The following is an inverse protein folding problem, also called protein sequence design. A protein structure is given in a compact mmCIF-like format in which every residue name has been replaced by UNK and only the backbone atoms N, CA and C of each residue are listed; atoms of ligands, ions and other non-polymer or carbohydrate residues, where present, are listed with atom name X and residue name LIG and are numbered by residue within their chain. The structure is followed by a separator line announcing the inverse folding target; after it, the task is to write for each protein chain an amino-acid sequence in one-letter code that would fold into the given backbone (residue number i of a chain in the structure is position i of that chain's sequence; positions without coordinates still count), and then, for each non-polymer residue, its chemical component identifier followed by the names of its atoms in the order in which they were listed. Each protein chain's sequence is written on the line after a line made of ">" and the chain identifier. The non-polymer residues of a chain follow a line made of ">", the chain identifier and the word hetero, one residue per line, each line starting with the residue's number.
data_IF_680341688395
#
_entry.id   IF_680341688395
#
_cell.length_a   1.000
_cell.length_b   1.000
_cell.length_c   1.000
_cell.angle_alpha   90.00
_cell.angle_beta   90.00
_cell.angle_gamma   90.00
#
_symmetry.space_group_name_H-M   'P 1'
#
loop_
_entity.id
_entity.type
_entity.pdbx_description
1 polymer ?
#
# COMPACT_ATOMS: atom_id res chain seq x y z
N UNK A 1 -65.08 23.66 48.70
CA UNK A 1 -64.30 22.47 49.62
C UNK A 1 -64.18 21.49 47.81
N UNK A 2 -62.85 21.08 48.18
CA UNK A 2 -62.17 19.82 46.78
C UNK A 2 -63.50 19.35 46.09
N UNK A 3 -62.64 18.47 44.83
CA UNK A 3 -61.56 18.33 44.09
C UNK A 3 -61.86 17.62 43.66
N UNK A 4 -61.49 17.48 41.82
CA UNK A 4 -61.19 15.99 41.29
C UNK A 4 -61.81 14.42 41.11
N UNK A 5 -62.17 14.57 40.06
CA UNK A 5 -61.56 13.46 39.46
C UNK A 5 -61.80 13.04 37.57
N UNK A 6 -61.15 12.78 36.77
CA UNK A 6 -60.19 13.01 35.15
C UNK A 6 -61.04 11.62 34.87
N UNK A 7 -60.83 12.11 33.63
CA UNK A 7 -60.88 11.59 32.13
C UNK A 7 -60.03 10.94 31.42
N UNK A 8 -60.55 9.57 31.29
CA UNK A 8 -59.38 8.86 30.16
C UNK A 8 -60.14 8.26 29.26
N UNK A 9 -59.81 8.99 28.12
CA UNK A 9 -60.74 8.53 26.51
C UNK A 9 -59.43 7.49 26.21
N UNK A 10 -59.17 6.14 25.33
CA UNK A 10 -58.01 6.56 24.33
C UNK A 10 -58.55 6.50 23.69
N UNK A 11 -57.77 6.93 22.29
CA UNK A 11 -57.57 7.35 21.07
C UNK A 11 -56.62 6.32 21.02
N UNK A 12 -56.93 5.82 19.61
CA UNK A 12 -55.77 5.07 18.50
C UNK A 12 -55.27 5.54 17.72
N UNK A 13 -54.15 6.21 17.66
CA UNK A 13 -53.51 6.97 16.16
C UNK A 13 -52.71 5.99 15.29
N UNK A 14 -53.06 5.35 14.04
CA UNK A 14 -52.81 4.75 13.20
C UNK A 14 -51.37 5.70 12.62
N UNK A 15 -50.50 4.92 13.09
CA UNK A 15 -48.90 5.98 12.41
C UNK A 15 -48.30 5.19 10.80
N UNK A 16 -48.40 6.45 9.77
CA UNK A 16 -48.39 6.20 8.63
C UNK A 16 -46.94 6.25 8.32
N UNK A 17 -46.21 4.82 8.45
CA UNK A 17 -44.71 4.91 8.09
C UNK A 17 -44.28 5.24 6.90
N UNK A 18 -43.91 6.62 6.23
CA UNK A 18 -43.30 7.06 5.25
C UNK A 18 -41.89 6.48 4.94
N UNK A 19 -41.84 5.23 4.15
CA UNK A 19 -40.37 4.93 4.12
C UNK A 19 -39.67 5.99 2.92
N UNK A 20 -38.42 6.42 4.08
CA UNK A 20 -37.74 7.53 3.37
C UNK A 20 -36.77 6.68 2.92
N UNK A 21 -36.72 6.34 1.75
CA UNK A 21 -35.34 5.85 0.82
C UNK A 21 -34.19 6.77 0.66
N UNK A 22 -33.57 6.84 1.53
CA UNK A 22 -32.66 8.15 1.34
C UNK A 22 -31.37 7.45 0.14
N UNK A 23 -31.67 7.56 -1.34
CA UNK A 23 -31.00 7.53 -2.38
C UNK A 23 -29.72 7.98 -2.09
N UNK A 24 -29.26 8.13 -2.31
CA UNK A 24 -27.26 9.21 -2.09
C UNK A 24 -27.64 9.86 -3.49
N UNK A 25 -27.69 11.18 -3.52
CA UNK A 25 -27.41 11.89 -4.22
C UNK A 25 -25.96 11.54 -5.15
N UNK A 26 -25.59 10.78 -5.79
CA UNK A 26 -24.48 10.80 -6.77
C UNK A 26 -24.07 12.56 -6.84
N UNK A 27 -23.01 13.07 -5.96
CA UNK A 27 -22.20 14.57 -6.12
C UNK A 27 -21.63 14.17 -7.61
N UNK A 28 -22.60 14.74 -8.54
CA UNK A 28 -22.25 15.51 -9.81
C UNK A 28 -20.77 16.39 -10.06
N UNK A 29 -20.37 17.15 -8.92
CA UNK A 29 -19.36 17.47 -9.40
C UNK A 29 -18.12 16.94 -9.28
N UNK A 30 -17.56 17.50 -10.07
CA UNK A 30 -16.14 15.85 -10.88
C UNK A 30 -14.35 17.29 -9.82
N UNK A 31 -13.86 16.28 -9.41
CA UNK A 31 -12.72 16.77 -8.43
C UNK A 31 -11.51 16.39 -9.54
N UNK A 32 -10.72 17.48 -9.73
CA UNK A 32 -8.96 17.48 -9.73
C UNK A 32 -8.55 16.71 -9.01
N UNK A 33 -7.95 15.61 -9.15
CA UNK A 33 -6.55 15.43 -8.21
C UNK A 33 -5.29 14.84 -8.94
N UNK A 34 -4.12 15.50 -8.45
CA UNK A 34 -2.86 16.12 -8.94
C UNK A 34 -2.11 16.20 -7.52
N UNK A 35 -0.91 15.71 -8.14
CA UNK A 35 0.11 15.85 -6.73
C UNK A 35 0.87 17.17 -7.13
N UNK A 36 1.19 17.92 -6.40
CA UNK A 36 1.88 19.46 -6.61
C UNK A 36 3.46 19.01 -5.61
N UNK A 37 4.39 19.12 -6.48
CA UNK A 37 5.63 19.19 -5.92
C UNK A 37 6.49 20.68 -5.67
N UNK A 38 7.24 20.44 -4.58
CA UNK A 38 8.10 21.91 -4.49
C UNK A 38 9.29 21.30 -3.95
N UNK A 39 10.21 22.10 -4.44
CA UNK A 39 12.02 21.98 -4.89
C UNK A 39 12.60 21.99 -3.37
N UNK A 40 13.72 21.02 -3.12
CA UNK A 40 13.85 20.71 -1.54
C UNK A 40 12.55 20.18 -0.77
N UNK A 41 11.87 20.34 -0.75
CA UNK A 41 10.88 19.72 0.14
C UNK A 41 11.08 18.39 0.26
N UNK A 42 10.72 17.85 1.84
CA UNK A 42 11.27 16.37 1.88
C UNK A 42 9.63 16.26 2.63
N UNK A 43 9.12 14.75 2.22
CA UNK A 43 7.72 14.10 3.10
C UNK A 43 7.84 12.93 3.62
N UNK A 44 7.80 13.07 4.63
CA UNK A 44 8.01 11.95 5.81
C UNK A 44 6.24 11.01 6.07
N UNK A 45 6.70 9.70 5.89
CA UNK A 45 5.71 8.66 6.69
C UNK A 45 6.54 7.81 7.56
N UNK A 46 5.31 7.61 8.43
CA UNK A 46 5.38 6.32 9.54
C UNK A 46 4.73 5.48 8.67
N UNK A 47 4.88 3.99 8.72
CA UNK A 47 4.89 3.03 8.06
C UNK A 47 5.16 1.24 8.93
N UNK A 48 3.16 1.50 9.29
CA UNK A 48 3.28 -0.28 9.66
C UNK A 48 2.95 -1.19 9.20
N UNK A 49 3.89 -2.57 8.96
CA UNK A 49 3.31 -3.39 7.84
C UNK A 49 3.59 -5.12 9.23
N UNK A 50 2.07 -5.23 9.14
CA UNK A 50 2.30 -6.94 9.60
C UNK A 50 1.40 -7.82 8.03
N UNK A 51 2.48 -8.81 8.09
CA UNK A 51 2.53 -9.74 7.28
C UNK A 51 2.32 -11.54 7.89
N UNK A 52 1.17 -11.92 7.73
CA UNK A 52 0.97 -13.48 7.86
C UNK A 52 1.10 -14.27 7.02
N UNK A 53 1.96 -15.32 6.64
CA UNK A 53 1.60 -15.97 5.84
C UNK A 53 1.85 -17.76 6.44
N UNK A 54 0.99 -18.95 5.83
CA UNK A 54 0.82 -19.66 6.15
C UNK A 54 0.62 -21.37 5.01
N UNK A 55 1.92 -21.95 4.63
CA UNK A 55 2.18 -23.03 3.88
C UNK A 55 1.98 -23.88 4.37
N UNK A 56 1.25 -25.02 3.67
CA UNK A 56 0.80 -26.43 4.40
C UNK A 56 1.06 -27.01 2.80
N UNK A 57 1.81 -28.44 3.29
CA UNK A 57 2.50 -29.32 1.89
C UNK A 57 2.96 -30.57 2.88
N UNK A 58 1.43 -31.42 1.76
CA UNK A 58 1.19 -32.55 2.94
C UNK A 58 0.75 -32.54 4.53
N UNK A 59 1.58 -33.25 5.34
CA UNK A 59 1.62 -33.14 6.80
C UNK A 59 2.35 -31.99 7.45
N UNK A 60 3.10 -30.75 6.77
CA UNK A 60 4.08 -30.25 7.30
C UNK A 60 3.32 -28.76 6.94
N UNK A 61 3.53 -27.96 7.97
CA UNK A 61 2.70 -26.59 7.91
C UNK A 61 4.02 -25.69 8.61
N UNK A 62 4.44 -24.51 7.85
CA UNK A 62 5.05 -23.18 8.07
C UNK A 62 4.58 -22.49 8.15
N UNK A 63 4.31 -21.38 9.47
CA UNK A 63 3.82 -20.10 9.41
C UNK A 63 5.02 -19.46 9.58
N UNK A 64 4.57 -18.26 8.43
CA UNK A 64 5.98 -16.55 8.83
C UNK A 64 4.85 -15.80 9.37
N UNK A 65 5.49 -14.74 10.26
CA UNK A 65 4.74 -13.77 10.96
C UNK A 65 5.71 -12.63 10.75
N UNK A 66 5.77 -11.76 10.07
CA UNK A 66 6.79 -10.78 9.90
C UNK A 66 5.88 -9.08 10.33
N UNK A 67 6.60 -8.14 10.53
CA UNK A 67 6.56 -6.77 11.18
C UNK A 67 7.43 -5.41 11.03
N UNK A 68 7.04 -5.00 10.31
CA UNK A 68 7.68 -3.71 9.93
C UNK A 68 7.43 -2.68 9.81
N UNK A 69 7.49 -1.80 11.12
CA UNK A 69 7.50 -0.31 11.42
C UNK A 69 8.89 0.63 11.21
N UNK A 70 8.27 1.99 10.28
CA UNK A 70 9.03 2.48 9.68
C UNK A 70 9.34 3.46 9.61
N UNK A 71 9.93 4.76 9.31
CA UNK A 71 10.08 5.78 9.32
C UNK A 71 10.72 6.31 7.46
N UNK A 72 10.01 6.80 6.96
CA UNK A 72 10.49 6.90 5.42
C UNK A 72 10.01 7.99 4.56
N UNK A 73 11.27 8.36 4.08
CA UNK A 73 10.85 9.66 3.55
C UNK A 73 10.91 9.91 1.89
N UNK A 74 10.43 10.91 0.57
CA UNK A 74 11.13 10.99 0.13
C UNK A 74 11.90 12.63 -0.18
N UNK A 75 12.62 12.89 -0.69
CA UNK A 75 12.96 14.18 -1.01
C UNK A 75 12.89 14.84 -1.91
N UNK A 76 12.74 15.80 -2.63
CA UNK A 76 12.31 16.28 -3.90
C UNK A 76 13.33 16.77 -4.09
N UNK A 77 14.31 16.53 -5.34
CA UNK A 77 15.18 16.98 -5.77
C UNK A 77 15.19 18.05 -7.11
N UNK A 78 14.15 18.10 -7.44
CA UNK A 78 13.66 19.50 -8.89
C UNK A 78 12.59 18.88 -9.40
N UNK A 79 12.15 19.60 -9.81
CA UNK A 79 10.65 19.94 -9.73
C UNK A 79 11.03 19.76 -11.91
N UNK A 80 10.23 18.88 -12.28
CA UNK A 80 10.08 19.07 -14.05
C UNK A 80 9.30 20.15 -14.52
N UNK A 81 9.34 20.82 -15.45
CA UNK A 81 8.26 21.86 -16.41
C UNK A 81 6.78 21.14 -16.09
N UNK A 82 6.82 19.74 -16.66
CA UNK A 82 5.35 19.62 -16.58
C UNK A 82 4.87 19.59 -15.24
N UNK A 83 5.33 19.71 -14.16
CA UNK A 83 4.52 19.26 -13.11
C UNK A 83 5.13 18.09 -12.06
N UNK A 84 5.93 17.43 -13.09
CA UNK A 84 6.75 16.07 -12.23
C UNK A 84 7.60 16.36 -11.01
N UNK A 85 8.66 15.36 -10.87
CA UNK A 85 9.48 15.58 -9.60
C UNK A 85 10.56 14.75 -9.84
N UNK A 86 11.73 15.07 -9.52
CA UNK A 86 12.28 13.71 -9.27
C UNK A 86 12.52 13.24 -7.96
N UNK A 87 12.56 12.20 -7.00
CA UNK A 87 11.97 11.50 -5.54
C UNK A 87 13.88 11.14 -5.45
N UNK A 88 14.30 11.33 -4.17
CA UNK A 88 15.07 10.86 -3.50
C UNK A 88 14.44 9.87 -2.10
N UNK A 89 14.81 8.30 -2.43
CA UNK A 89 13.73 7.87 -1.11
C UNK A 89 14.75 7.38 -0.18
N UNK A 90 14.56 7.64 0.84
CA UNK A 90 15.40 6.84 2.30
C UNK A 90 14.42 6.20 3.09
N UNK A 91 14.81 5.03 3.87
CA UNK A 91 14.30 4.87 4.89
C UNK A 91 15.23 5.59 5.92
N UNK A 92 14.48 6.25 7.08
CA UNK A 92 14.95 6.62 8.10
C UNK A 92 15.49 6.09 9.50
N UNK A 93 14.44 4.95 9.77
CA UNK A 93 14.67 3.79 10.83
C UNK A 93 13.76 2.92 10.63
N UNK A 94 14.15 1.69 10.65
CA UNK A 94 12.69 0.40 10.91
C UNK A 94 13.23 -0.05 12.30
N UNK A 95 12.23 -0.63 12.81
CA UNK A 95 12.21 -2.08 13.38
C UNK A 95 11.46 -3.29 12.83
N UNK A 96 12.07 -3.84 12.44
CA UNK A 96 11.47 -5.35 11.88
C UNK A 96 11.71 -6.61 13.03
N UNK A 97 10.34 -7.73 12.74
CA UNK A 97 10.74 -8.80 12.71
C UNK A 97 10.35 -9.99 12.14
N UNK A 98 10.69 -10.92 12.38
CA UNK A 98 10.46 -12.45 11.46
C UNK A 98 10.60 -13.22 12.40
N UNK A 99 9.34 -14.23 12.29
CA UNK A 99 8.88 -15.46 12.96
C UNK A 99 8.29 -16.12 11.99
N UNK A 100 9.65 -17.64 12.12
CA UNK A 100 9.26 -18.66 11.21
C UNK A 100 8.52 -19.90 12.08
N UNK A 101 8.15 -19.66 12.78
CA UNK A 101 7.76 -20.74 14.11
C UNK A 101 8.80 -21.49 14.86
N UNK A 102 10.10 -21.55 14.64
CA UNK A 102 11.43 -21.97 15.09
C UNK A 102 12.28 -21.35 16.09
N UNK A 103 12.71 -19.92 15.17
CA UNK A 103 12.82 -18.78 15.08
C UNK A 103 12.36 -17.50 15.19
N UNK A 104 12.61 -16.33 16.31
CA UNK A 104 12.04 -14.71 16.42
C UNK A 104 13.49 -14.26 15.80
N UNK A 105 13.57 -13.21 14.61
CA UNK A 105 14.59 -12.52 14.53
C UNK A 105 13.86 -11.25 14.91
N UNK A 106 14.65 -10.20 15.55
CA UNK A 106 14.20 -8.69 15.63
C UNK A 106 15.66 -8.04 15.09
N UNK A 107 15.47 -7.02 14.60
CA UNK A 107 16.05 -5.91 14.62
C UNK A 107 15.65 -4.52 14.28
N UNK A 108 16.50 -3.31 15.19
CA UNK A 108 15.76 -2.28 15.33
C UNK A 108 16.98 -1.36 14.72
N UNK A 109 16.90 -0.55 13.85
CA UNK A 109 17.78 0.18 13.24
C UNK A 109 18.49 1.56 13.84
N UNK A 110 17.55 1.78 15.03
CA UNK A 110 18.25 2.78 15.72
C UNK A 110 18.78 1.77 17.31
N UNK A 111 19.14 1.29 17.71
CA UNK A 111 19.79 0.23 18.46
C UNK A 111 21.12 -0.83 18.21
N UNK A 112 20.84 -1.55 17.19
CA UNK A 112 21.54 -2.71 16.41
C UNK A 112 22.31 -2.09 15.37
N UNK A 113 23.92 -2.10 15.80
CA UNK A 113 24.88 -1.72 14.96
C UNK A 113 26.07 -3.47 13.94
N UNK A 114 24.68 -4.45 14.80
CA UNK A 114 25.32 -5.43 14.08
C UNK A 114 23.98 -6.75 13.94
N UNK A 115 23.74 -6.25 13.13
CA UNK A 115 21.92 -7.46 12.85
C UNK A 115 22.41 -8.34 12.46
N UNK A 116 21.23 -9.22 12.51
CA UNK A 116 20.88 -10.66 11.69
C UNK A 116 21.44 -10.62 10.40
N UNK A 117 21.85 -11.74 9.65
CA UNK A 117 22.15 -11.93 8.60
C UNK A 117 20.95 -11.77 7.72
N UNK A 118 19.76 -12.09 8.23
CA UNK A 118 18.59 -11.57 7.54
C UNK A 118 18.27 -10.38 7.07
N UNK A 119 18.64 -9.34 7.96
CA UNK A 119 18.55 -8.05 7.95
C UNK A 119 19.44 -6.93 7.71
N UNK A 120 20.70 -7.94 7.48
CA UNK A 120 21.89 -6.52 6.88
C UNK A 120 21.82 -6.04 5.65
N UNK A 121 21.34 -6.66 4.57
CA UNK A 121 20.84 -6.02 3.53
C UNK A 121 19.92 -4.49 3.75
N UNK A 122 19.57 -4.28 4.80
CA UNK A 122 18.45 -3.52 5.10
C UNK A 122 19.28 -2.45 6.00
N UNK A 123 19.93 -3.18 6.69
CA UNK A 123 20.34 -2.21 7.44
C UNK A 123 21.62 -1.28 6.41
N UNK A 124 22.04 -1.71 5.65
CA UNK A 124 22.99 -1.30 4.76
C UNK A 124 22.48 -0.27 3.75
N UNK A 125 21.28 0.01 4.02
CA UNK A 125 20.45 0.84 3.27
C UNK A 125 19.68 2.46 4.28
N UNK A 126 19.60 2.01 5.27
CA UNK A 126 18.95 2.88 6.87
C UNK A 126 19.79 4.36 6.52
N UNK A 127 19.05 5.10 6.85
CA UNK A 127 19.90 6.37 6.83
C UNK A 127 20.63 7.36 5.78
N UNK A 128 20.19 5.90 4.61
CA UNK A 128 21.27 6.64 2.78
C UNK A 128 19.70 6.52 1.96
N UNK A 129 20.02 7.25 1.23
CA UNK A 129 19.28 7.69 -0.06
C UNK A 129 19.60 5.67 -1.21
N UNK A 130 18.84 5.26 -1.55
CA UNK A 130 18.84 3.73 -1.80
C UNK A 130 17.94 3.97 -3.20
N UNK A 131 17.44 5.15 -3.73
CA UNK A 131 16.61 4.88 -4.91
C UNK A 131 16.28 6.65 -5.37
N UNK A 132 16.40 6.77 -6.36
CA UNK A 132 15.69 7.77 -7.21
C UNK A 132 14.71 7.55 -8.71
N UNK A 133 13.78 8.45 -8.66
CA UNK A 133 12.70 7.64 -9.42
C UNK A 133 12.11 9.14 -10.12
N UNK A 134 11.94 9.42 -11.28
CA UNK A 134 10.98 10.36 -11.63
C UNK A 134 9.32 10.23 -11.84
N UNK A 135 8.74 11.27 -11.26
CA UNK A 135 7.10 11.04 -10.87
C UNK A 135 6.41 12.12 -11.63
N UNK A 136 5.46 11.98 -11.96
CA UNK A 136 4.82 12.94 -13.00
C UNK A 136 3.81 13.18 -11.76
N UNK A 137 2.88 14.14 -12.21
CA UNK A 137 2.03 15.32 -11.39
C UNK A 137 0.76 13.98 -11.42
N UNK A 138 0.45 12.85 -11.74
CA UNK A 138 -0.30 11.56 -11.68
C UNK A 138 0.02 10.66 -10.58
N UNK A 139 1.94 10.94 -9.89
CA UNK A 139 2.15 9.58 -9.36
C UNK A 139 2.59 8.60 -10.42
N UNK A 140 2.82 8.68 -11.45
CA UNK A 140 3.42 7.86 -12.41
C UNK A 140 4.76 7.54 -12.19
N UNK A 141 5.52 6.72 -11.99
CA UNK A 141 6.84 6.61 -12.46
C UNK A 141 7.54 5.86 -13.70
N UNK A 142 8.84 6.55 -13.60
CA UNK A 142 10.02 6.01 -14.06
C UNK A 142 11.13 6.48 -13.80
N UNK A 143 12.20 6.20 -14.88
CA UNK A 143 13.71 6.19 -14.61
C UNK A 143 13.95 5.70 -13.35
N UNK A 144 13.91 4.66 -12.72
CA UNK A 144 14.82 4.06 -11.75
C UNK A 144 16.17 3.99 -11.36
N UNK A 145 16.41 4.72 -10.68
CA UNK A 145 17.73 4.53 -10.39
C UNK A 145 18.33 4.65 -9.13
N UNK A 146 19.91 4.04 -8.68
CA UNK A 146 20.52 4.14 -7.71
C UNK A 146 21.04 5.54 -7.27
N UNK A 147 21.43 6.47 -6.08
CA UNK A 147 22.17 7.61 -5.83
C UNK A 147 23.71 7.99 -6.86
N UNK A 148 24.05 6.34 -7.29
CA UNK A 148 25.05 6.40 -8.00
C UNK A 148 24.75 6.82 -9.81
N UNK A 149 23.37 6.85 -10.04
CA UNK A 149 22.99 6.48 -11.50
C UNK A 149 23.08 5.38 -12.07
N UNK A 150 22.95 4.25 -11.43
CA UNK A 150 22.91 3.15 -12.07
C UNK A 150 21.46 2.56 -12.25
N UNK A 151 21.05 2.16 -13.19
CA UNK A 151 19.71 1.91 -13.51
C UNK A 151 19.42 0.43 -12.31
N UNK A 152 17.91 0.68 -11.92
CA UNK A 152 17.55 -0.37 -11.38
C UNK A 152 16.21 -1.01 -12.05
N UNK A 153 15.81 -2.08 -11.74
CA UNK A 153 14.27 -2.68 -12.74
C UNK A 153 13.29 -2.09 -11.95
N UNK A 154 12.03 -1.49 -12.70
CA UNK A 154 10.90 -0.97 -12.33
C UNK A 154 10.72 -2.18 -11.43
N UNK A 155 9.98 -1.89 -10.39
CA UNK A 155 9.08 -3.07 -9.75
C UNK A 155 7.59 -2.86 -9.96
N UNK A 156 6.44 -3.16 -10.44
CA UNK A 156 5.24 -3.30 -10.70
C UNK A 156 4.16 -3.75 -9.26
N UNK A 157 5.05 -3.56 -7.78
CA UNK A 157 4.17 -3.67 -6.56
C UNK A 157 4.18 -2.45 -6.36
N UNK A 158 2.73 -2.65 -5.50
CA UNK A 158 1.71 -1.12 -5.15
C UNK A 158 3.06 -0.82 -4.10
N UNK A 159 3.62 -1.78 -3.43
CA UNK A 159 3.95 -1.31 -2.12
C UNK A 159 5.36 -0.49 -2.59
N UNK A 160 6.03 -1.34 -3.21
CA UNK A 160 6.91 -0.61 -3.81
C UNK A 160 7.09 0.85 -4.67
N UNK A 161 5.53 1.05 -5.11
CA UNK A 161 5.61 2.73 -5.62
C UNK A 161 5.49 3.32 -4.03
N UNK A 162 6.20 4.31 -4.89
CA UNK A 162 6.13 5.73 -3.85
C UNK A 162 4.79 6.43 -3.64
N UNK A 163 3.95 6.67 -4.76
CA UNK A 163 2.75 7.71 -4.91
C UNK A 163 1.59 6.44 -5.49
N UNK A 164 0.12 6.42 -5.24
CA UNK A 164 -0.96 5.97 -6.11
C UNK A 164 -0.98 6.80 -7.18
N UNK A 165 -1.43 6.36 -8.23
CA UNK A 165 -1.34 6.27 -9.66
C UNK A 165 -2.96 7.14 -9.53
N UNK A 166 -3.25 8.78 -10.06
CA UNK A 166 -4.31 9.45 -9.97
C UNK A 166 -4.99 9.52 -11.43
N UNK A 167 -6.14 10.08 -11.29
CA UNK A 167 -6.72 10.06 -12.48
C UNK A 167 -6.61 11.41 -13.35
N UNK A 168 -6.23 10.95 -14.24
CA UNK A 168 -6.00 12.04 -15.70
C UNK A 168 -7.06 12.75 -16.30
N UNK A 169 -8.32 12.69 -15.60
CA UNK A 169 -9.33 13.52 -15.95
C UNK A 169 -10.33 13.64 -14.56
N UNK A 170 -10.52 15.06 -14.53
CA UNK A 170 -11.29 14.87 -13.49
C UNK A 170 -12.51 14.52 -13.21
N UNK A 171 -12.76 13.79 -11.76
CA UNK A 171 -13.49 12.05 -11.66
C UNK A 171 -15.01 12.56 -10.63
N UNK A 172 -15.80 12.43 -10.77
CA UNK A 172 -16.88 12.72 -9.71
C UNK A 172 -16.89 11.69 -8.36
N UNK A 173 -17.68 12.05 -7.29
CA UNK A 173 -18.01 11.36 -6.48
C UNK A 173 -18.81 9.94 -6.80
N UNK A 174 -17.83 8.87 -6.58
CA UNK A 174 -18.73 7.48 -7.15
C UNK A 174 -17.93 7.08 -8.18
N UNK A 175 -17.05 7.94 -9.20
CA UNK A 175 -16.31 7.69 -10.24
C UNK A 175 -14.97 6.93 -10.41
N UNK A 176 -15.01 5.97 -11.14
CA UNK A 176 -13.79 4.87 -11.10
C UNK A 176 -12.93 5.15 -12.27
N UNK A 177 -11.37 4.75 -11.85
CA UNK A 177 -10.45 4.90 -12.91
C UNK A 177 -9.76 3.61 -12.40
N UNK A 178 -8.79 3.46 -13.78
CA UNK A 178 -8.24 1.91 -13.41
C UNK A 178 -7.08 2.18 -14.34
N UNK A 179 -5.83 1.60 -13.54
CA UNK A 179 -4.81 1.10 -13.82
C UNK A 179 -3.95 0.14 -14.36
N UNK A 180 -3.58 -0.51 -15.65
CA UNK A 180 -3.44 -1.95 -15.78
C UNK A 180 -1.99 -1.81 -15.52
N UNK A 181 -1.35 -3.12 -14.96
CA UNK A 181 -0.05 -3.37 -14.79
C UNK A 181 0.40 -5.06 -15.05
N UNK A 182 1.55 -5.36 -15.20
CA UNK A 182 1.39 -6.29 -16.05
C UNK A 182 2.66 -7.03 -14.80
N UNK A 183 2.64 -8.26 -14.40
CA UNK A 183 3.90 -9.15 -13.22
C UNK A 183 4.19 -10.18 -14.23
N UNK A 184 5.36 -10.80 -13.99
CA UNK A 184 6.44 -12.12 -14.40
C UNK A 184 5.77 -13.06 -13.54
N UNK A 185 4.88 -13.60 -13.45
CA UNK A 185 4.44 -15.19 -13.16
C UNK A 185 5.33 -16.53 -13.13
N UNK A 186 5.72 -17.05 -12.67
CA UNK A 186 6.39 -18.78 -12.95
C UNK A 186 5.08 -19.27 -14.30
N UNK A 187 5.53 -19.77 -14.76
CA UNK A 187 4.75 -20.57 -15.79
C UNK A 187 4.90 -21.98 -15.21
N UNK A 188 4.33 -22.62 -14.19
CA UNK A 188 4.37 -23.58 -13.78
C UNK A 188 5.39 -24.35 -12.99
N UNK A 189 6.25 -25.67 -13.89
CA UNK A 189 7.30 -25.99 -13.10
C UNK A 189 8.43 -25.94 -14.43
N UNK A 190 8.30 -25.00 -15.89
CA UNK A 190 8.85 -25.22 -16.92
C UNK A 190 10.19 -24.53 -16.82
N UNK A 191 11.39 -24.77 -16.30
CA UNK A 191 12.86 -23.84 -16.53
C UNK A 191 13.06 -23.72 -17.95
N UNK A 192 13.97 -22.35 -17.97
CA UNK A 192 14.87 -22.29 -19.10
C UNK A 192 16.20 -23.06 -18.94
N UNK A 193 16.76 -22.43 -18.02
CA UNK A 193 17.71 -23.33 -17.52
C UNK A 193 17.26 -23.12 -15.98
N UNK A 194 18.15 -24.65 -15.12
CA UNK A 194 18.17 -24.68 -13.58
C UNK A 194 18.32 -23.58 -12.80
N UNK A 195 17.45 -23.96 -12.20
CA UNK A 195 17.19 -22.65 -11.26
C UNK A 195 16.16 -21.43 -12.16
N UNK A 196 15.89 -21.26 -13.27
CA UNK A 196 15.47 -19.55 -13.68
C UNK A 196 14.24 -20.75 -14.35
N UNK A 197 13.43 -20.36 -13.97
CA UNK A 197 11.85 -20.45 -14.08
C UNK A 197 11.26 -19.89 -15.49
N UNK A 198 10.80 -20.52 -16.54
CA UNK A 198 10.02 -19.74 -17.75
C UNK A 198 9.04 -19.06 -17.22
N UNK A 199 8.88 -17.66 -17.29
CA UNK A 199 7.87 -17.02 -16.91
C UNK A 199 7.01 -16.75 -17.63
N UNK A 200 5.51 -16.21 -17.21
CA UNK A 200 4.44 -15.31 -18.17
C UNK A 200 4.07 -14.23 -17.82
N UNK A 201 3.68 -13.26 -18.71
CA UNK A 201 2.96 -12.31 -18.16
C UNK A 201 2.07 -12.59 -17.80
N UNK A 202 1.57 -12.18 -16.33
CA UNK A 202 -0.07 -11.96 -15.66
C UNK A 202 -0.56 -10.35 -15.80
N UNK A 203 -1.72 -10.22 -16.12
CA UNK A 203 -2.24 -8.59 -16.97
C UNK A 203 -2.97 -8.77 -15.32
N UNK A 204 -2.81 -7.41 -14.45
CA UNK A 204 -3.63 -6.88 -13.77
C UNK A 204 -4.00 -5.93 -13.51
N UNK A 205 -5.00 -5.21 -12.68
CA UNK A 205 -5.63 -3.88 -12.79
C UNK A 205 -5.84 -3.39 -11.68
N UNK A 206 -5.55 -2.57 -10.89
CA UNK A 206 -6.05 -1.60 -9.46
C UNK A 206 -7.33 -0.41 -10.09
N UNK A 207 -8.24 -0.86 -9.70
CA UNK A 207 -9.50 -0.11 -9.53
C UNK A 207 -9.12 0.78 -8.61
N UNK A 208 -9.22 2.03 -8.65
CA UNK A 208 -9.58 3.29 -7.81
C UNK A 208 -11.22 3.68 -7.76
N UNK A 209 -11.86 4.09 -6.86
CA UNK A 209 -13.08 4.92 -7.26
C UNK A 209 -12.82 6.19 -6.31
N UNK A 210 -13.45 7.06 -6.26
CA UNK A 210 -13.27 8.59 -5.51
C UNK A 210 -14.23 8.02 -5.05
N UNK A 211 -14.40 7.83 -3.52
CA UNK A 211 -15.43 7.66 -2.34
C UNK A 211 -16.07 8.99 -1.73
N UNK A 212 -15.17 9.87 -1.35
CA UNK A 212 -15.64 11.02 -0.84
C UNK A 212 -14.82 12.45 -0.93
N UNK A 213 -15.42 13.58 -0.81
CA UNK A 213 -14.13 14.80 -0.97
C UNK A 213 -14.92 15.37 0.27
N UNK A 214 -14.55 15.97 1.40
CA UNK A 214 -14.76 16.34 2.64
C UNK A 214 -13.32 17.50 2.99
N UNK A 215 -13.70 18.63 3.17
CA UNK A 215 -12.72 19.45 3.87
C UNK A 215 -11.45 20.07 3.03
N UNK A 216 -11.25 19.54 1.51
CA UNK A 216 -10.39 19.46 0.73
C UNK A 216 -9.63 17.78 0.73
N UNK A 217 -10.28 17.14 1.53
CA UNK A 217 -9.22 16.03 1.48
C UNK A 217 -10.04 14.70 0.66
N UNK A 218 -9.68 14.05 -0.07
CA UNK A 218 -10.36 13.21 -1.29
C UNK A 218 -10.05 11.80 -0.73
N UNK A 219 -10.98 10.92 -0.17
CA UNK A 219 -10.66 9.75 0.68
C UNK A 219 -11.19 8.87 -0.75
N UNK A 220 -10.29 7.74 -1.32
CA UNK A 220 -10.33 6.87 -2.57
C UNK A 220 -10.01 5.03 -1.73
N UNK A 221 -11.06 4.73 -2.66
CA UNK A 221 -11.09 3.14 -2.65
C UNK A 221 -10.03 2.84 -3.53
N UNK A 222 -9.19 1.51 -3.13
CA UNK A 222 -8.79 0.65 -4.01
C UNK A 222 -8.76 -0.75 -4.03
N UNK A 223 -9.04 -1.61 -5.00
CA UNK A 223 -8.92 -2.83 -5.12
C UNK A 223 -8.00 -3.35 -6.41
N UNK A 224 -7.05 -4.64 -6.13
CA UNK A 224 -6.82 -5.13 -7.34
C UNK A 224 -7.58 -6.06 -7.94
N UNK A 225 -7.80 -6.36 -9.53
CA UNK A 225 -8.58 -6.86 -9.82
C UNK A 225 -7.21 -7.80 -10.86
N UNK A 226 -7.41 -9.39 -10.82
CA UNK A 226 -6.76 -9.94 -12.04
C UNK A 226 -7.17 -10.46 -13.72
N UNK A 227 -6.93 -9.48 -14.46
CA UNK A 227 -7.52 -9.80 -15.21
C UNK A 227 -7.01 -10.98 -16.64
N UNK A 228 -5.52 -11.48 -16.49
CA UNK A 228 -5.42 -13.10 -16.96
C UNK A 228 -6.06 -14.15 -16.61
N UNK A 229 -6.86 -15.01 -17.38
CA UNK A 229 -7.71 -16.48 -17.19
C UNK A 229 -7.01 -17.52 -17.29
N UNK A 230 -6.91 -18.29 -16.80
CA UNK A 230 -6.88 -19.44 -17.34
C UNK A 230 -5.17 -19.82 -16.27
N UNK A 231 -5.03 -19.51 -15.18
CA UNK A 231 -4.24 -19.52 -14.27
C UNK A 231 -3.74 -20.68 -13.49
N UNK A 232 -2.68 -21.27 -13.60
CA UNK A 232 -2.29 -21.96 -12.63
C UNK A 232 -2.43 -21.77 -11.27
N UNK A 233 -2.38 -22.61 -9.98
CA UNK A 233 -2.45 -22.83 -8.57
C UNK A 233 -0.75 -22.11 -8.35
N UNK A 234 0.36 -22.46 -8.94
CA UNK A 234 1.90 -21.86 -8.60
C UNK A 234 1.29 -20.29 -9.13
N UNK A 235 0.85 -19.90 -10.02
CA UNK A 235 0.85 -18.29 -10.57
C UNK A 235 -0.08 -17.86 -9.59
N UNK A 236 -1.10 -18.28 -9.13
CA UNK A 236 -2.00 -17.80 -8.05
C UNK A 236 -1.08 -17.34 -7.24
N UNK A 237 -0.35 -18.25 -6.24
CA UNK A 237 0.73 -18.13 -5.10
C UNK A 237 1.23 -16.77 -5.16
N UNK A 238 1.92 -16.63 -6.04
CA UNK A 238 3.06 -15.54 -7.34
C UNK A 238 2.16 -14.21 -6.80
N UNK A 239 0.35 -14.12 -7.58
CA UNK A 239 0.34 -12.81 -7.71
C UNK A 239 -0.99 -12.07 -6.09
N UNK A 240 -1.59 -13.65 -6.00
CA UNK A 240 -2.41 -13.21 -4.40
C UNK A 240 -1.36 -12.25 -3.19
N UNK A 241 -0.22 -11.99 -3.23
CA UNK A 241 0.67 -10.94 -2.86
C UNK A 241 0.56 -9.27 -3.22
N UNK A 242 -0.15 -9.56 -4.55
CA UNK A 242 -0.28 -8.45 -4.89
C UNK A 242 -1.06 -7.67 -5.23
N UNK A 243 -2.46 -8.98 -4.70
CA UNK A 243 -4.10 -8.19 -4.53
C UNK A 243 -4.08 -7.70 -3.41
N UNK A 244 -3.70 -6.38 -3.21
CA UNK A 244 -4.23 -5.24 -2.65
C UNK A 244 -5.37 -4.67 -2.67
N UNK A 245 -6.68 -4.41 -1.30
CA UNK A 245 -7.14 -3.47 -1.17
C UNK A 245 -7.21 -3.03 -0.17
N UNK A 246 -8.04 -1.89 0.20
CA UNK A 246 -7.48 -0.83 0.48
C UNK A 246 -8.22 0.64 0.64
N UNK A 247 -7.76 1.99 1.26
CA UNK A 247 -8.10 3.06 1.17
C UNK A 247 -6.94 4.05 0.87
N UNK A 248 -6.91 4.99 0.07
CA UNK A 248 -6.03 6.30 0.18
C UNK A 248 -6.90 7.52 0.59
N UNK A 249 -5.98 8.59 1.34
CA UNK A 249 -6.16 9.85 1.23
C UNK A 249 -5.40 10.61 1.22
N UNK A 250 -6.00 11.64 -0.06
CA UNK A 250 -4.86 12.83 -0.66
C UNK A 250 -5.76 14.42 0.05
N UNK A 251 -4.24 14.98 0.29
CA UNK A 251 -4.73 16.63 0.66
C UNK A 251 -4.79 17.04 -1.24
N UNK A 252 -6.32 17.37 -1.29
CA UNK A 252 -6.36 17.94 -2.79
C UNK A 252 -5.69 19.51 -2.81
N UNK A 253 -5.63 19.75 -1.97
CA UNK A 253 -4.96 21.37 -2.10
C UNK A 253 -3.50 21.48 -2.10
N UNK A 254 -2.51 20.94 -1.46
CA UNK A 254 -1.19 20.62 -1.16
C UNK A 254 -0.64 19.43 -2.30
N UNK A 255 -1.53 18.24 -2.84
CA UNK A 255 -1.25 17.70 -4.19
C UNK A 255 -0.34 16.75 -3.43
N UNK A 256 -1.00 16.21 -2.21
CA UNK A 256 -0.21 15.23 -1.48
C UNK A 256 -0.60 14.17 -0.70
N UNK A 257 -0.08 12.99 -0.80
CA UNK A 257 -0.88 11.54 0.17
C UNK A 257 -0.49 11.99 1.57
N UNK A 258 -1.49 11.54 2.04
CA UNK A 258 -1.52 11.85 3.58
C UNK A 258 -1.69 10.46 3.86
N UNK A 259 -2.32 9.76 3.28
CA UNK A 259 -1.74 8.10 3.99
C UNK A 259 -2.45 6.60 3.09
N UNK A 260 -2.07 6.04 3.45
CA UNK A 260 -3.05 4.67 2.80
C UNK A 260 -2.94 2.96 3.52
N UNK A 261 -4.14 2.71 3.80
CA UNK A 261 -4.16 1.38 4.44
C UNK A 261 -4.60 0.52 3.45
N UNK A 262 -3.84 -0.58 3.90
CA UNK A 262 -3.67 -1.75 2.72
C UNK A 262 -3.91 -3.02 3.23
N UNK A 263 -4.48 -4.16 2.63
CA UNK A 263 -4.73 -5.24 3.15
C UNK A 263 -4.60 -6.41 1.68
N UNK A 264 -4.29 -7.79 2.31
CA UNK A 264 -4.34 -8.77 1.23
C UNK A 264 -4.73 -9.68 2.40
N UNK A 265 -6.04 -10.65 1.73
CA UNK A 265 -6.29 -11.41 2.53
C UNK A 265 -6.55 -12.70 1.80
N UNK A 266 -5.38 -13.44 1.42
CA UNK A 266 -5.32 -14.72 0.51
C UNK A 266 -5.30 -16.07 1.08
N UNK A 267 -5.67 -16.98 0.14
CA UNK A 267 -5.85 -17.97 0.04
C UNK A 267 -5.95 -19.01 -1.40
N UNK A 268 -4.82 -20.17 -1.40
CA UNK A 268 -4.51 -20.82 -2.76
C UNK A 268 -4.49 -22.39 -2.38
N UNK A 269 -4.75 -23.15 -3.22
CA UNK A 269 -4.64 -24.48 -2.78
C UNK A 269 -4.49 -25.25 -4.15
N UNK A 270 -4.21 -26.49 -3.85
CA UNK A 270 -3.30 -27.28 -5.10
C UNK A 270 -1.79 -26.58 -6.12
N UNK A 271 -1.46 -25.49 -5.16
CA UNK A 271 -0.06 -24.98 -5.85
C UNK A 271 1.19 -26.06 -6.13
N UNK A 272 1.27 -26.97 -5.05
CA UNK A 272 2.12 -27.93 -5.18
C UNK A 272 1.90 -29.21 -4.91
N UNK A 273 0.69 -29.60 -5.27
CA UNK A 273 -0.25 -30.79 -5.56
C UNK A 273 -1.17 -30.45 -4.32
N UNK A 274 -2.35 -31.60 -4.55
CA UNK A 274 -3.12 -31.76 -3.91
C UNK A 274 -3.33 -31.35 -2.52
N UNK A 275 -2.82 -31.41 -2.28
CA UNK A 275 -2.25 -31.59 0.02
C UNK A 275 -2.37 -29.93 0.12
N UNK A 276 -1.64 -29.22 -0.95
CA UNK A 276 -0.78 -28.47 -0.90
C UNK A 276 -1.64 -26.80 -0.35
N UNK A 277 -1.82 -26.30 0.19
CA UNK A 277 -2.55 -24.93 0.17
C UNK A 277 -0.98 -23.72 1.05
N UNK A 278 -1.94 -21.85 0.11
CA UNK A 278 -0.98 -21.08 0.62
C UNK A 278 -1.84 -19.85 1.34
N UNK A 279 -1.75 -19.43 2.39
CA UNK A 279 -2.57 -18.31 2.94
C UNK A 279 -1.90 -17.50 3.12
N UNK A 280 -2.09 -15.96 2.77
CA UNK A 280 -1.59 -14.51 3.25
C UNK A 280 -2.50 -13.80 3.81
N UNK A 281 -2.35 -13.20 5.04
CA UNK A 281 -2.84 -12.36 5.51
C UNK A 281 -1.86 -10.88 5.70
N UNK A 282 -2.17 -9.46 5.32
CA UNK A 282 -1.23 -8.61 5.53
C UNK A 282 -2.24 -7.22 5.88
N UNK A 283 -1.67 -6.39 6.33
CA UNK A 283 -2.15 -5.05 7.12
C UNK A 283 -0.88 -4.36 6.85
N UNK A 284 -1.22 -3.22 6.31
CA UNK A 284 0.05 -1.97 6.31
C UNK A 284 -0.72 -0.32 6.23
N UNK A 285 -0.55 0.36 7.16
CA UNK A 285 -0.61 1.53 6.99
C UNK A 285 0.11 2.76 6.78
N UNK A 286 0.19 3.28 5.98
CA UNK A 286 1.32 4.41 5.69
C UNK A 286 0.59 5.69 6.12
N UNK A 287 1.23 6.87 7.32
CA UNK A 287 0.20 8.06 7.29
C UNK A 287 1.13 8.77 7.24
N UNK A 288 1.46 9.86 7.00
CA UNK A 288 2.07 11.47 6.64
C UNK A 288 2.51 11.63 7.72
N UNK A 289 3.84 12.16 7.87
CA UNK A 289 4.73 12.50 9.09
C UNK A 289 5.12 14.11 9.05
N UNK A 290 4.36 14.84 10.22
CA UNK A 290 5.21 16.26 10.18
C UNK A 290 6.30 16.41 9.65
N UNK A 291 6.99 17.50 9.27
CA UNK A 291 8.39 17.66 9.00
C UNK A 291 8.96 17.99 10.97
N UNK A 292 10.14 17.65 10.89
CA UNK A 292 10.67 17.45 12.60
C UNK A 292 10.50 15.93 12.96
N UNK A 293 9.40 14.39 12.49
CA UNK A 293 9.83 13.30 13.17
C UNK A 293 11.17 12.57 12.95
N UNK A 294 11.90 13.06 11.86
CA UNK A 294 13.02 12.57 11.96
C UNK A 294 14.23 13.26 12.60
N UNK A 295 14.03 14.42 13.74
CA UNK A 295 14.85 14.92 14.79
C UNK A 295 15.04 14.27 15.61
N UNK A 296 14.62 12.95 15.74
CA UNK A 296 14.24 12.07 17.08
C UNK A 296 15.65 11.25 16.97
N UNK A 297 16.42 10.95 16.02
CA UNK A 297 17.45 9.92 15.93
C UNK A 297 18.58 10.69 15.60
N UNK A 298 19.51 10.69 16.68
CA UNK A 298 21.07 11.16 15.53
C UNK A 298 21.42 9.99 14.59
N UNK A 299 22.28 10.36 13.74
CA UNK A 299 23.04 9.81 12.47
C UNK A 299 23.95 8.75 13.18
N UNK A 300 24.08 7.47 13.47
CA UNK A 300 25.39 6.37 13.46
C UNK A 300 26.48 7.41 12.71
N UNK A 301 27.79 7.75 13.82
CA UNK A 301 28.56 8.47 13.14
C UNK A 301 29.23 7.17 12.44
N UNK A 302 29.86 7.31 10.88
CA UNK A 302 30.09 6.86 10.25
C UNK A 302 31.77 6.30 10.68
N UNK A 303 32.08 5.23 11.21
CA UNK A 303 33.07 4.45 11.40
C UNK A 303 33.75 4.67 10.43
N UNK A 304 34.98 5.42 10.17
CA UNK A 304 36.52 5.59 9.34
C UNK A 304 36.94 4.98 9.74
N UNK A 305 37.43 3.70 9.05
CA UNK A 305 38.84 3.34 9.63
C UNK A 305 39.37 3.12 7.55
#
# INVERSE_FOLDING_TARGET
>A
MAGTLASARISLALALVAGFTARSIADDAKHTLRYRFSPEESVYFTSHNETSRRYLQNVSEIQTNDSVDALKHYKVLSVTPEGGAVLELTIDRTKMSVDNGSSLFIYDSTKDQDPPAAFQVVHGTVGRPWLRVTVNALGETSNYQTPAGTAVPESADFVSRVLPVLPEKPVAIGEIWKEPFTVDAPNGDVEIEPGRPLTRPITMQRVYKLKSVENGIAAIDLRTEVLTSKRTPKEDVFIIQRQYSGSITIDMANGRLLGRELAIDGNVVGYDGPTSAMSVKMAQRDSFAPAGAASAAQPAEAATK
#
